data_IF_195520183522
#
_entry.id   IF_195520183522
#
_cell.length_a   1.000
_cell.length_b   1.000
_cell.length_c   1.000
_cell.angle_alpha   90.00
_cell.angle_beta   90.00
_cell.angle_gamma   90.00
#
_symmetry.space_group_name_H-M   'P 1'
#
loop_
_entity.id
_entity.type
_entity.pdbx_description
1 polymer ?
#
# COMPACT_ATOMS: atom_id res chain seq x y z
N UNK A 1 -13.95 21.96 9.92
CA UNK A 1 -13.53 21.11 9.30
C UNK A 1 -12.67 20.97 8.08
N UNK A 2 -11.22 21.16 7.49
CA UNK A 2 -11.00 21.37 6.48
C UNK A 2 -10.57 20.06 5.83
N UNK A 3 -10.95 20.28 4.66
CA UNK A 3 -12.00 18.86 3.76
C UNK A 3 -10.91 18.00 3.02
N UNK A 4 -9.41 19.10 2.62
CA UNK A 4 -8.36 18.66 1.54
C UNK A 4 -7.66 17.67 1.91
N UNK A 5 -7.20 17.39 3.65
CA UNK A 5 -6.51 16.02 3.34
C UNK A 5 -7.04 14.89 3.40
N UNK A 6 -8.33 14.25 3.14
CA UNK A 6 -8.54 13.48 2.67
C UNK A 6 -8.79 13.13 1.61
N UNK A 7 -8.68 14.35 0.77
CA UNK A 7 -8.26 14.33 -0.83
C UNK A 7 -7.28 13.72 -1.57
N UNK A 8 -6.27 14.52 -0.60
CA UNK A 8 -4.64 14.39 -1.05
C UNK A 8 -4.09 12.63 -0.63
N UNK A 9 -4.79 12.57 0.52
CA UNK A 9 -4.15 11.40 1.74
C UNK A 9 -4.85 10.06 1.67
N UNK A 10 -6.12 10.14 0.60
CA UNK A 10 -6.69 9.31 0.57
C UNK A 10 -6.71 8.25 -0.75
N UNK A 11 -7.93 8.41 -1.68
CA UNK A 11 -7.98 7.20 -2.63
C UNK A 11 -6.54 7.42 -4.20
N UNK A 12 -6.13 9.30 -4.12
CA UNK A 12 -4.82 9.49 -5.10
C UNK A 12 -3.49 8.93 -4.50
N UNK A 13 -3.28 8.58 -2.99
CA UNK A 13 -1.81 8.42 -2.53
C UNK A 13 -2.28 7.02 -2.61
N UNK A 14 -3.12 6.14 -2.21
CA UNK A 14 -2.78 4.63 -2.08
C UNK A 14 -2.70 4.22 -3.72
N UNK A 15 -3.16 4.62 -4.71
CA UNK A 15 -3.03 4.67 -6.19
C UNK A 15 -1.73 5.05 -6.26
N UNK A 16 -1.14 5.96 -5.98
CA UNK A 16 0.02 6.09 -6.01
C UNK A 16 1.12 5.49 -5.33
N UNK A 17 0.97 4.95 -4.30
CA UNK A 17 1.65 4.13 -3.53
C UNK A 17 1.59 2.92 -4.30
N UNK A 18 0.45 2.18 -4.78
CA UNK A 18 0.63 0.93 -5.77
C UNK A 18 1.86 1.17 -7.09
N UNK A 19 1.41 2.52 -7.88
CA UNK A 19 2.27 2.06 -8.84
C UNK A 19 3.72 2.13 -9.16
N UNK A 20 4.01 2.93 -7.82
CA UNK A 20 5.16 3.31 -7.39
C UNK A 20 5.95 2.36 -6.90
N UNK A 21 5.33 1.27 -6.07
CA UNK A 21 5.48 -0.53 -5.41
C UNK A 21 5.45 -1.27 -7.00
N UNK A 22 4.33 -1.00 -7.85
CA UNK A 22 4.35 -1.98 -9.15
C UNK A 22 5.78 -1.47 -9.58
N UNK A 23 6.58 -0.30 -9.77
CA UNK A 23 7.89 0.19 -10.18
C UNK A 23 9.27 -0.09 -9.84
N UNK A 24 8.70 0.03 -8.59
CA UNK A 24 10.33 -0.85 -7.23
C UNK A 24 10.23 -1.92 -7.68
N UNK A 25 9.18 -3.18 -7.60
CA UNK A 25 9.43 -4.50 -7.79
C UNK A 25 10.22 -4.65 -9.46
N UNK A 26 9.51 -4.25 -10.44
CA UNK A 26 9.71 -4.11 -11.67
C UNK A 26 11.28 -3.68 -12.05
N UNK A 27 11.63 -2.78 -11.46
CA UNK A 27 12.85 -2.04 -11.57
C UNK A 27 13.60 -2.30 -10.84
N UNK A 28 13.67 -2.97 -9.54
CA UNK A 28 14.02 -3.97 -8.59
C UNK A 28 15.08 -2.87 -7.68
N UNK A 29 14.39 -1.88 -7.51
CA UNK A 29 14.67 -0.61 -6.25
C UNK A 29 13.54 -0.77 -5.09
N UNK A 30 13.87 -1.37 -3.96
CA UNK A 30 14.02 -1.16 -2.70
C UNK A 30 13.60 -0.15 -1.94
N UNK A 31 13.89 1.06 -1.98
CA UNK A 31 13.60 2.45 -1.67
C UNK A 31 12.61 3.03 -1.82
N UNK A 32 12.12 2.35 -3.39
CA UNK A 32 10.45 2.73 -3.95
C UNK A 32 9.62 2.22 -2.94
N UNK A 33 9.78 0.80 -2.57
CA UNK A 33 8.32 0.24 -1.41
C UNK A 33 8.57 0.61 -0.64
N UNK A 34 9.62 1.16 -0.28
CA UNK A 34 9.77 1.81 1.25
C UNK A 34 8.84 3.29 1.52
N UNK A 35 9.29 3.95 0.27
CA UNK A 35 8.31 5.28 -0.21
C UNK A 35 6.89 4.68 -0.45
N UNK A 36 6.50 3.80 -1.05
CA UNK A 36 5.51 3.00 -1.31
C UNK A 36 4.64 3.17 0.16
N UNK A 37 5.11 2.42 1.04
CA UNK A 37 5.01 2.15 2.37
C UNK A 37 4.35 3.23 3.40
N UNK A 38 5.48 4.43 3.06
CA UNK A 38 5.30 5.67 3.67
C UNK A 38 4.11 6.13 2.75
N UNK A 39 3.67 6.58 1.70
CA UNK A 39 2.96 7.19 1.56
C UNK A 39 1.42 6.29 1.52
N UNK A 40 1.10 5.01 1.88
CA UNK A 40 0.35 3.89 1.91
C UNK A 40 -0.13 4.31 3.70
N UNK A 41 0.58 4.58 4.81
CA UNK A 41 0.79 4.79 6.00
C UNK A 41 -0.76 5.37 6.63
N UNK A 42 -0.66 6.70 5.67
CA UNK A 42 -1.94 7.53 6.15
C UNK A 42 -3.55 6.87 6.02
N UNK A 43 -3.33 6.12 4.96
CA UNK A 43 -4.51 5.07 3.80
C UNK A 43 -4.96 4.09 4.62
N UNK A 44 -3.66 3.46 5.25
CA UNK A 44 -3.98 2.44 6.64
C UNK A 44 -4.44 2.49 7.87
N UNK A 45 -4.17 3.87 8.45
CA UNK A 45 -4.44 4.34 9.50
C UNK A 45 -6.04 4.42 9.40
N UNK A 46 -6.17 5.15 8.41
CA UNK A 46 -7.81 5.47 7.90
C UNK A 46 -8.69 4.46 8.17
N UNK A 47 -8.30 3.12 6.86
CA UNK A 47 -8.58 1.90 7.54
C UNK A 47 -9.04 1.35 8.27
N UNK A 48 -7.98 0.98 9.26
CA UNK A 48 -7.86 0.82 10.60
C UNK A 48 -9.11 0.97 11.43
N UNK A 49 -9.34 2.14 11.43
CA UNK A 49 -10.22 3.24 11.91
C UNK A 49 -12.24 2.30 11.72
N UNK A 50 -11.78 1.50 10.33
CA UNK A 50 -12.91 1.24 9.72
C UNK A 50 -13.61 0.15 10.45
N UNK A 51 -15.01 -0.27 11.20
CA UNK A 51 -15.17 -1.71 11.47
C UNK A 51 -15.23 -2.81 10.67
N UNK A 52 -15.15 -2.65 9.46
CA UNK A 52 -14.79 -3.64 8.77
C UNK A 52 -13.47 -4.19 7.99
N UNK A 53 -12.72 -3.27 8.25
CA UNK A 53 -11.38 -3.60 8.11
C UNK A 53 -10.35 -3.84 9.44
N UNK A 54 -10.48 -2.93 10.39
CA UNK A 54 -9.93 -3.01 11.59
C UNK A 54 -8.51 -3.20 11.37
N UNK A 55 -8.24 -3.74 12.49
CA UNK A 55 -6.34 -4.04 11.97
C UNK A 55 -5.74 -4.26 11.21
N UNK A 56 -6.35 -5.09 9.96
CA UNK A 56 -6.10 -5.51 8.81
C UNK A 56 -5.49 -4.15 8.09
N UNK A 57 -5.86 -3.35 8.18
CA UNK A 57 -5.53 -1.68 7.43
C UNK A 57 -4.45 -1.57 7.69
N UNK A 58 -4.00 -1.40 9.33
CA UNK A 58 -2.46 -1.47 9.25
C UNK A 58 -1.43 -2.60 8.60
N UNK A 59 -1.98 -3.79 8.14
CA UNK A 59 -1.13 -4.31 6.92
C UNK A 59 -0.61 -4.13 5.49
N UNK A 60 -0.98 -2.79 5.16
CA UNK A 60 -0.64 -2.30 3.77
C UNK A 60 0.19 -1.93 3.93
N UNK A 61 1.13 -1.31 4.75
CA UNK A 61 2.67 -0.94 4.75
C UNK A 61 3.72 -1.64 5.26
N UNK A 62 3.09 -2.86 6.45
CA UNK A 62 3.78 -3.78 6.36
C UNK A 62 3.94 -4.98 5.55
N UNK A 63 3.18 -5.14 4.41
CA UNK A 63 3.16 -5.94 3.43
C UNK A 63 4.40 -4.87 2.54
N UNK A 64 4.38 -3.76 2.17
CA UNK A 64 4.70 -2.84 1.47
C UNK A 64 6.09 -2.86 1.91
N UNK A 65 6.54 -2.99 2.87
CA UNK A 65 8.04 -2.84 4.04
C UNK A 65 8.48 -4.44 3.51
N UNK A 66 7.98 -5.36 3.41
CA UNK A 66 8.50 -6.50 3.22
C UNK A 66 8.39 -6.92 1.91
N UNK A 67 7.96 -6.51 1.33
CA UNK A 67 8.26 -6.78 -0.74
C UNK A 67 9.40 -5.78 -0.66
N UNK A 68 9.98 -4.86 -0.14
CA UNK A 68 11.01 -3.79 -0.29
C UNK A 68 12.17 -4.61 0.11
N UNK A 69 11.81 -5.62 1.60
CA UNK A 69 13.38 -6.29 1.72
C UNK A 69 13.29 -7.53 0.63
N UNK A 70 11.99 -8.50 0.54
CA UNK A 70 12.24 -9.00 -0.65
C UNK A 70 12.85 -8.65 -2.12
N UNK A 71 12.86 -7.77 -2.17
CA UNK A 71 13.33 -6.80 -3.29
C UNK A 71 14.90 -6.72 -2.85
N UNK A 72 15.53 -6.40 -2.06
CA UNK A 72 16.75 -6.29 -0.94
C UNK A 72 17.47 -7.70 -1.43
N UNK A 73 16.64 -8.53 -1.08
CA UNK A 73 17.88 -9.81 -0.77
C UNK A 73 17.37 -10.83 -2.08
N UNK A 74 17.08 -10.08 -3.25
CA UNK A 74 16.88 -10.22 -4.74
C UNK A 74 15.86 -11.37 -5.07
N UNK A 75 14.96 -11.59 -4.17
CA UNK A 75 13.50 -12.05 -4.38
C UNK A 75 12.27 -11.68 -4.69
N UNK A 76 12.56 -11.40 -6.19
CA UNK A 76 11.45 -11.04 -6.58
C UNK A 76 10.50 -11.56 -7.01
N UNK A 77 10.24 -12.95 -6.81
CA UNK A 77 8.61 -13.44 -7.01
C UNK A 77 8.20 -13.54 -5.44
N UNK A 78 8.97 -13.46 -4.28
CA UNK A 78 8.30 -13.41 -3.10
C UNK A 78 7.59 -11.70 -3.19
N UNK A 79 8.46 -10.87 -3.41
CA UNK A 79 7.77 -9.11 -3.57
C UNK A 79 6.85 -8.88 -4.38
N UNK A 80 6.44 -9.48 -5.56
CA UNK A 80 5.16 -10.05 -5.90
C UNK A 80 4.30 -10.68 -5.56
N UNK A 81 4.28 -11.79 -4.92
CA UNK A 81 3.90 -12.06 -3.90
C UNK A 81 2.94 -11.79 -2.57
N UNK A 82 3.24 -10.82 -2.17
CA UNK A 82 3.37 -10.04 -1.02
C UNK A 82 2.77 -8.96 -1.55
N UNK A 83 3.10 -8.03 -3.10
CA UNK A 83 2.45 -7.08 -3.41
C UNK A 83 0.83 -7.57 -3.81
N UNK A 84 0.44 -8.91 -3.81
CA UNK A 84 -0.47 -8.90 -4.42
C UNK A 84 -1.72 -8.86 -3.28
N UNK A 85 -1.57 -9.45 -2.37
CA UNK A 85 -2.42 -8.91 -1.07
C UNK A 85 -3.01 -7.06 -0.88
N UNK A 86 -1.82 -6.34 -1.19
CA UNK A 86 -2.10 -4.93 -1.02
C UNK A 86 -3.34 -4.41 -2.49
N UNK A 87 -3.10 -5.36 -3.38
CA UNK A 87 -3.48 -4.63 -4.54
C UNK A 87 -4.71 -5.04 -4.57
N UNK A 88 -5.39 -6.19 -3.94
CA UNK A 88 -6.51 -6.95 -3.88
C UNK A 88 -7.33 -6.51 -2.45
N UNK A 89 -6.62 -5.71 -1.47
CA UNK A 89 -7.34 -5.17 -0.09
C UNK A 89 -7.95 -3.77 -1.03
N UNK A 90 -6.83 -2.86 -1.73
CA UNK A 90 -7.45 -1.98 -2.42
C UNK A 90 -8.51 -1.96 -3.32
N UNK A 91 -8.62 -2.76 -3.65
CA UNK A 91 -9.78 -3.16 -4.99
C UNK A 91 -11.12 -3.67 -4.26
N UNK A 92 -11.03 -4.35 -2.93
CA UNK A 92 -12.06 -4.78 -2.09
C UNK A 92 -12.57 -3.62 -1.64
N UNK A 93 -11.44 -2.54 -0.86
CA UNK A 93 -11.78 -1.18 -0.12
C UNK A 93 -12.76 -0.66 -1.45
N UNK A 94 -12.22 -0.44 -2.84
CA UNK A 94 -12.99 -0.04 -3.30
C UNK A 94 -14.46 -0.22 -3.81
N UNK A 95 -14.64 -1.60 -4.01
CA UNK A 95 -16.12 -1.73 -4.01
C UNK A 95 -16.76 -1.85 -2.81
N UNK A 96 -16.12 -1.44 -1.83
CA UNK A 96 -17.06 -1.06 -0.49
C UNK A 96 -17.58 0.43 -0.63
N UNK A 97 -16.96 0.78 -1.36
CA UNK A 97 -17.38 2.72 -1.63
C UNK A 97 -17.88 2.36 -2.73
N UNK A 98 -18.43 2.10 -3.88
CA UNK A 98 -19.35 2.20 -4.80
C UNK A 98 -20.92 1.35 -4.32
#
# INVERSE_FOLDING_TARGET
MSWWPAVVFGWPAILLAILLAITGVSRQRPAALFISAVIAAPFSFYLAGTPRVGWLGLMLPVLLIGAGIAVRYRSVPTSWLLLMPVVAVVIWVAGLVI
#
